data_IF_519235007543
#
_entry.id   IF_519235007543
#
_cell.length_a   1.000
_cell.length_b   1.000
_cell.length_c   1.000
_cell.angle_alpha   90.00
_cell.angle_beta   90.00
_cell.angle_gamma   90.00
#
_symmetry.space_group_name_H-M   'P 1'
#
loop_
_entity.id
_entity.type
_entity.pdbx_description
1 polymer ?
2 non-polymer ?
3 non-polymer ?
4 water ?
#
# COMPACT_ATOMS: atom_id res chain seq x y z
N UNK A 11 23.04 10.51 -0.13
CA UNK A 11 22.17 10.27 -1.26
C UNK A 11 22.80 10.74 -2.55
N UNK A 12 22.65 10.02 -3.63
CA UNK A 12 23.15 10.50 -4.89
C UNK A 12 22.54 11.86 -5.31
N UNK A 13 23.39 12.83 -5.57
CA UNK A 13 22.94 14.12 -6.05
C UNK A 13 22.98 14.13 -7.58
N UNK A 14 21.86 14.46 -8.20
CA UNK A 14 21.70 14.40 -9.65
C UNK A 14 21.69 15.83 -10.16
N UNK A 15 22.43 16.10 -11.22
CA UNK A 15 22.39 17.44 -11.76
C UNK A 15 21.12 17.64 -12.55
N UNK A 16 20.51 18.84 -12.49
CA UNK A 16 19.26 19.07 -13.23
C UNK A 16 19.37 18.86 -14.73
N UNK A 17 20.56 18.95 -15.31
CA UNK A 17 20.64 18.76 -16.76
C UNK A 17 20.50 17.30 -17.16
N UNK A 18 20.54 16.39 -16.21
CA UNK A 18 20.30 14.98 -16.48
C UNK A 18 18.82 14.60 -16.42
N UNK A 19 17.95 15.49 -15.92
CA UNK A 19 16.55 15.17 -15.67
C UNK A 19 15.70 15.88 -16.71
N UNK A 20 14.85 15.13 -17.40
CA UNK A 20 13.83 15.73 -18.27
C UNK A 20 12.45 15.33 -17.75
N UNK A 21 11.69 16.31 -17.28
CA UNK A 21 10.29 16.12 -16.92
C UNK A 21 9.42 16.10 -18.17
N UNK A 22 8.73 14.98 -18.41
CA UNK A 22 7.92 14.82 -19.63
C UNK A 22 6.43 15.01 -19.44
N UNK A 23 5.84 14.45 -18.39
CA UNK A 23 4.39 14.46 -18.23
C UNK A 23 4.07 14.56 -16.75
N UNK A 24 3.18 15.45 -16.37
CA UNK A 24 2.67 15.46 -15.01
C UNK A 24 1.78 14.24 -14.82
N UNK A 25 2.02 13.47 -13.76
CA UNK A 25 1.22 12.29 -13.47
C UNK A 25 0.46 12.41 -12.17
N UNK A 26 0.83 13.36 -11.32
CA UNK A 26 0.21 13.60 -10.04
C UNK A 26 0.47 15.05 -9.73
N UNK A 27 -0.48 15.76 -9.17
CA UNK A 27 -0.21 17.15 -8.88
C UNK A 27 -0.67 17.45 -7.47
N UNK A 28 0.03 18.38 -6.83
CA UNK A 28 -0.34 18.89 -5.53
C UNK A 28 -0.10 20.38 -5.47
N UNK A 29 -0.48 20.96 -4.32
CA UNK A 29 -0.30 22.41 -4.16
C UNK A 29 1.16 22.81 -4.21
N UNK A 30 2.04 21.98 -3.66
CA UNK A 30 3.43 22.38 -3.39
C UNK A 30 4.45 21.68 -4.28
N UNK A 31 3.99 20.95 -5.28
CA UNK A 31 4.86 20.24 -6.20
C UNK A 31 4.01 19.31 -7.04
N UNK A 32 4.65 18.67 -7.98
CA UNK A 32 3.96 17.72 -8.81
C UNK A 32 4.83 16.48 -8.88
N UNK A 33 4.22 15.40 -9.35
CA UNK A 33 4.93 14.18 -9.69
C UNK A 33 4.88 14.08 -11.19
N UNK A 34 6.04 13.79 -11.79
CA UNK A 34 6.20 13.66 -13.22
C UNK A 34 6.75 12.31 -13.60
N UNK A 35 6.38 11.86 -14.80
CA UNK A 35 7.14 10.86 -15.51
C UNK A 35 8.21 11.62 -16.31
N UNK A 36 9.41 11.05 -16.35
CA UNK A 36 10.50 11.64 -17.10
C UNK A 36 11.62 10.65 -17.37
N UNK A 37 12.77 11.19 -17.78
CA UNK A 37 13.90 10.37 -18.16
C UNK A 37 15.12 10.88 -17.42
N UNK A 38 15.98 9.96 -17.05
CA UNK A 38 17.20 10.29 -16.33
C UNK A 38 18.39 9.86 -17.20
N UNK A 39 19.26 10.82 -17.53
CA UNK A 39 20.57 10.51 -18.13
C UNK A 39 21.37 9.61 -17.18
N UNK A 45 22.05 4.79 -22.31
CA UNK A 45 20.88 5.57 -22.69
C UNK A 45 20.07 5.92 -21.47
N UNK A 46 19.25 6.96 -21.61
CA UNK A 46 18.47 7.46 -20.48
C UNK A 46 17.39 6.46 -20.10
N UNK A 47 17.00 6.49 -18.83
CA UNK A 47 16.07 5.51 -18.25
C UNK A 47 14.85 6.22 -17.70
N UNK A 48 13.67 5.61 -17.76
CA UNK A 48 12.47 6.26 -17.22
C UNK A 48 12.57 6.35 -15.71
N UNK A 49 12.10 7.47 -15.19
CA UNK A 49 12.07 7.71 -13.74
C UNK A 49 10.79 8.44 -13.44
N UNK A 50 10.43 8.42 -12.15
CA UNK A 50 9.43 9.34 -11.62
C UNK A 50 10.15 10.44 -10.88
N UNK A 51 9.61 11.66 -10.93
CA UNK A 51 10.26 12.87 -10.38
C UNK A 51 9.23 13.61 -9.53
N UNK A 52 9.53 13.85 -8.27
CA UNK A 52 8.62 14.64 -7.43
C UNK A 52 9.32 15.95 -7.11
N UNK A 53 8.63 17.08 -7.29
CA UNK A 53 9.24 18.39 -7.01
C UNK A 53 8.68 19.04 -5.76
N UNK A 54 9.45 20.01 -5.28
CA UNK A 54 9.04 20.87 -4.18
C UNK A 54 9.31 22.31 -4.59
N UNK A 55 8.25 23.06 -4.76
CA UNK A 55 8.38 24.43 -5.27
C UNK A 55 8.94 25.48 -4.32
N UNK A 56 9.61 26.48 -4.87
CA UNK A 56 10.19 27.58 -4.10
C UNK A 56 9.15 28.21 -3.19
N UNK A 57 9.60 28.67 -2.03
CA UNK A 57 8.67 29.15 -1.01
C UNK A 57 8.35 28.11 0.04
N UNK A 58 8.83 26.87 -0.15
CA UNK A 58 8.55 25.84 0.82
C UNK A 58 9.07 26.25 2.19
N UNK A 59 8.37 25.80 3.21
CA UNK A 59 8.75 26.02 4.59
C UNK A 59 9.83 25.04 5.05
N UNK A 60 10.38 25.31 6.23
CA UNK A 60 11.36 24.42 6.80
C UNK A 60 10.77 23.03 7.02
N UNK A 61 9.55 22.98 7.54
CA UNK A 61 8.89 21.69 7.75
C UNK A 61 8.65 20.99 6.42
N UNK A 62 8.25 21.74 5.38
CA UNK A 62 8.08 21.08 4.10
C UNK A 62 9.39 20.50 3.58
N UNK A 63 10.50 21.23 3.73
CA UNK A 63 11.80 20.72 3.31
C UNK A 63 12.20 19.48 4.10
N UNK A 64 12.04 19.54 5.42
CA UNK A 64 12.35 18.38 6.26
C UNK A 64 11.49 17.18 5.88
N UNK A 65 10.20 17.39 5.69
CA UNK A 65 9.34 16.28 5.29
C UNK A 65 9.73 15.73 3.91
N UNK A 66 10.01 16.62 2.95
CA UNK A 66 10.28 16.21 1.58
C UNK A 66 11.59 15.43 1.51
N UNK A 67 12.68 16.04 1.98
CA UNK A 67 13.95 15.34 1.92
C UNK A 67 13.95 14.15 2.87
N UNK A 68 13.11 14.18 3.92
CA UNK A 68 13.04 13.09 4.86
C UNK A 68 12.49 11.84 4.21
N UNK A 69 11.56 12.00 3.26
CA UNK A 69 11.07 10.88 2.49
C UNK A 69 12.20 10.25 1.72
N UNK A 70 13.02 11.09 1.03
CA UNK A 70 14.16 10.55 0.29
C UNK A 70 15.17 9.92 1.23
N UNK A 71 15.41 10.53 2.41
CA UNK A 71 16.32 9.93 3.38
C UNK A 71 15.89 8.54 3.82
N UNK A 72 14.58 8.36 4.10
CA UNK A 72 14.05 7.05 4.50
C UNK A 72 14.20 6.04 3.37
N UNK A 73 13.79 6.43 2.16
CA UNK A 73 13.88 5.48 1.04
C UNK A 73 15.31 5.09 0.69
N UNK A 74 16.27 6.02 0.84
CA UNK A 74 17.68 5.72 0.60
C UNK A 74 18.25 4.70 1.56
N UNK A 75 17.59 4.44 2.68
CA UNK A 75 18.10 3.43 3.59
C UNK A 75 17.65 2.02 3.21
N UNK A 76 16.77 1.86 2.19
CA UNK A 76 16.17 0.57 1.89
C UNK A 76 16.69 0.07 0.54
N UNK A 77 16.80 -1.23 0.44
CA UNK A 77 17.20 -1.87 -0.75
C UNK A 77 16.50 -3.24 -0.89
N UNK A 78 15.27 -3.18 -1.33
CA UNK A 78 14.45 -4.39 -1.56
C UNK A 78 13.61 -4.32 -2.81
N UNK A 79 13.43 -5.48 -3.43
CA UNK A 79 12.65 -5.61 -4.65
C UNK A 79 11.24 -5.01 -4.55
N UNK A 80 10.59 -5.10 -3.37
CA UNK A 80 9.20 -4.68 -3.19
C UNK A 80 9.08 -3.32 -2.47
N UNK A 81 10.14 -2.51 -2.55
CA UNK A 81 10.18 -1.15 -1.99
C UNK A 81 10.68 -0.21 -3.08
N UNK A 82 9.94 0.89 -3.34
CA UNK A 82 10.36 1.79 -4.40
C UNK A 82 11.81 2.24 -4.20
N UNK A 83 12.59 2.10 -5.28
CA UNK A 83 14.01 2.41 -5.30
C UNK A 83 14.25 3.91 -5.59
N UNK A 84 15.12 4.52 -4.78
CA UNK A 84 15.53 5.90 -4.95
C UNK A 84 16.70 5.99 -5.90
N UNK A 85 16.59 6.85 -6.93
CA UNK A 85 17.71 7.12 -7.86
C UNK A 85 18.58 8.27 -7.39
N UNK A 86 17.99 9.28 -6.82
CA UNK A 86 18.77 10.34 -6.21
C UNK A 86 17.90 11.56 -6.02
N UNK A 87 18.57 12.64 -5.65
CA UNK A 87 17.87 13.88 -5.35
C UNK A 87 18.56 15.04 -6.03
N UNK A 88 17.78 16.08 -6.30
CA UNK A 88 18.32 17.39 -6.59
C UNK A 88 18.00 18.26 -5.41
N UNK A 89 19.02 18.60 -4.64
CA UNK A 89 18.86 19.49 -3.51
C UNK A 89 19.63 20.79 -3.67
N UNK A 90 20.67 20.82 -4.51
CA UNK A 90 21.49 22.03 -4.68
C UNK A 90 20.89 23.05 -5.64
N UNK A 91 19.85 22.70 -6.37
CA UNK A 91 19.21 23.62 -7.28
C UNK A 91 17.73 23.63 -6.96
N UNK A 92 17.01 24.59 -7.52
CA UNK A 92 15.60 24.68 -7.26
C UNK A 92 14.89 24.60 -8.60
N UNK A 93 13.74 23.92 -8.66
CA UNK A 93 13.05 23.27 -7.53
C UNK A 93 13.79 22.01 -7.10
N UNK A 94 13.67 21.67 -5.83
CA UNK A 94 14.26 20.42 -5.39
C UNK A 94 13.46 19.26 -5.97
N UNK A 95 14.13 18.11 -6.13
CA UNK A 95 13.47 16.97 -6.73
C UNK A 95 13.92 15.68 -6.06
N UNK A 96 13.01 14.70 -6.01
CA UNK A 96 13.33 13.32 -5.65
C UNK A 96 13.04 12.47 -6.86
N UNK A 97 13.99 11.59 -7.25
CA UNK A 97 13.91 10.83 -8.48
C UNK A 97 13.93 9.35 -8.13
N UNK A 98 12.93 8.59 -8.61
CA UNK A 98 12.86 7.18 -8.27
C UNK A 98 12.63 6.36 -9.52
N UNK A 99 12.70 5.04 -9.35
CA UNK A 99 12.26 4.19 -10.46
C UNK A 99 10.83 4.56 -10.86
N UNK A 100 10.49 4.34 -12.12
CA UNK A 100 9.14 4.62 -12.62
C UNK A 100 8.32 3.33 -12.67
N UNK A 101 7.14 3.39 -12.06
CA UNK A 101 6.28 2.22 -12.03
C UNK A 101 5.21 2.44 -13.10
N UNK A 102 5.23 1.61 -14.16
CA UNK A 102 4.48 1.98 -15.34
C UNK A 102 2.98 1.84 -15.21
N UNK A 103 2.48 1.08 -14.21
CA UNK A 103 1.05 0.85 -14.11
C UNK A 103 0.40 1.63 -12.96
N UNK A 104 1.15 2.54 -12.30
CA UNK A 104 0.51 3.44 -11.31
C UNK A 104 0.11 2.75 -10.01
N UNK A 105 -0.90 3.35 -9.37
CA UNK A 105 -1.29 2.91 -8.04
C UNK A 105 -2.18 1.67 -8.13
N UNK A 106 -1.98 0.74 -7.20
CA UNK A 106 -2.62 -0.55 -7.27
C UNK A 106 -4.14 -0.45 -7.17
N UNK A 107 -4.66 0.44 -6.33
CA UNK A 107 -6.13 0.49 -6.22
C UNK A 107 -6.80 0.84 -7.56
N UNK A 108 -6.30 1.90 -8.18
CA UNK A 108 -6.84 2.30 -9.47
C UNK A 108 -6.60 1.23 -10.53
N UNK A 109 -5.41 0.64 -10.53
CA UNK A 109 -5.07 -0.38 -11.51
C UNK A 109 -6.06 -1.55 -11.45
N UNK A 110 -6.36 -2.04 -10.26
CA UNK A 110 -7.25 -3.20 -10.17
C UNK A 110 -8.65 -2.83 -10.60
N UNK A 111 -9.08 -1.61 -10.29
CA UNK A 111 -10.44 -1.20 -10.66
C UNK A 111 -10.57 -1.10 -12.17
N UNK A 112 -9.48 -0.79 -12.84
CA UNK A 112 -9.46 -0.64 -14.30
C UNK A 112 -9.20 -1.95 -15.01
N UNK A 113 -8.85 -2.98 -14.29
CA UNK A 113 -8.53 -4.30 -14.87
C UNK A 113 -9.39 -5.39 -14.25
N UNK A 114 -10.66 -5.07 -13.93
CA UNK A 114 -11.52 -5.95 -13.17
C UNK A 114 -11.63 -7.29 -13.85
N UNK A 115 -11.31 -8.35 -13.12
CA UNK A 115 -11.44 -9.72 -13.57
C UNK A 115 -10.37 -10.19 -14.54
N UNK A 116 -9.30 -9.43 -14.76
CA UNK A 116 -8.33 -9.75 -15.84
C UNK A 116 -7.19 -10.63 -15.40
N UNK A 117 -7.08 -10.97 -14.12
CA UNK A 117 -5.95 -11.74 -13.64
C UNK A 117 -6.39 -13.08 -13.06
N UNK A 118 -5.45 -14.01 -13.01
CA UNK A 118 -5.70 -15.26 -12.33
C UNK A 118 -5.61 -15.09 -10.82
N UNK A 119 -6.27 -16.00 -10.11
CA UNK A 119 -6.10 -16.01 -8.65
C UNK A 119 -4.61 -16.09 -8.30
N UNK A 120 -3.83 -16.90 -9.03
CA UNK A 120 -2.41 -17.02 -8.73
C UNK A 120 -1.68 -15.69 -8.90
N UNK A 121 -1.98 -14.93 -9.98
CA UNK A 121 -1.39 -13.60 -10.14
C UNK A 121 -1.77 -12.69 -8.96
N UNK A 122 -3.05 -12.68 -8.55
CA UNK A 122 -3.46 -11.84 -7.42
C UNK A 122 -2.69 -12.21 -6.17
N UNK A 123 -2.57 -13.51 -5.86
CA UNK A 123 -1.85 -13.93 -4.66
C UNK A 123 -0.37 -13.57 -4.77
N UNK A 124 0.19 -13.59 -5.98
CA UNK A 124 1.58 -13.20 -6.11
C UNK A 124 1.78 -11.73 -5.81
N UNK A 125 0.82 -10.88 -6.19
CA UNK A 125 0.89 -9.47 -5.81
C UNK A 125 0.96 -9.37 -4.30
N UNK A 126 0.09 -10.11 -3.62
CA UNK A 126 0.09 -10.00 -2.16
C UNK A 126 1.38 -10.49 -1.55
N UNK A 127 1.99 -11.55 -2.11
CA UNK A 127 3.26 -12.03 -1.58
C UNK A 127 4.34 -10.96 -1.72
N UNK A 128 4.33 -10.23 -2.84
CA UNK A 128 5.31 -9.16 -3.01
C UNK A 128 5.12 -8.04 -2.01
N UNK A 129 3.84 -7.60 -1.85
CA UNK A 129 3.57 -6.59 -0.82
C UNK A 129 4.01 -7.08 0.55
N UNK A 130 3.70 -8.33 0.88
CA UNK A 130 4.08 -8.85 2.20
C UNK A 130 5.58 -8.91 2.40
N UNK A 131 6.32 -9.29 1.37
CA UNK A 131 7.77 -9.33 1.51
C UNK A 131 8.33 -7.91 1.70
N UNK A 132 7.80 -6.89 0.98
CA UNK A 132 8.19 -5.50 1.26
C UNK A 132 7.90 -5.11 2.68
N UNK A 133 6.70 -5.47 3.18
CA UNK A 133 6.32 -5.12 4.55
C UNK A 133 7.13 -5.87 5.56
N UNK A 134 7.50 -7.11 5.26
CA UNK A 134 8.40 -7.84 6.19
C UNK A 134 9.75 -7.12 6.31
N UNK A 135 10.30 -6.66 5.20
CA UNK A 135 11.55 -5.92 5.20
C UNK A 135 11.41 -4.65 6.03
N UNK A 136 10.36 -3.86 5.77
CA UNK A 136 10.16 -2.61 6.52
C UNK A 136 10.04 -2.89 8.01
N UNK A 137 9.24 -3.89 8.39
CA UNK A 137 9.07 -4.18 9.80
C UNK A 137 10.39 -4.59 10.41
N UNK A 138 11.14 -5.41 9.72
CA UNK A 138 12.41 -5.86 10.32
C UNK A 138 13.40 -4.71 10.39
N UNK A 139 13.31 -3.72 9.50
CA UNK A 139 14.08 -2.47 9.55
C UNK A 139 13.59 -1.49 10.58
N UNK A 140 12.56 -1.85 11.36
CA UNK A 140 11.95 -0.98 12.38
C UNK A 140 11.31 0.25 11.75
N UNK A 141 10.68 0.06 10.59
CA UNK A 141 9.89 1.09 9.95
C UNK A 141 8.41 0.72 10.00
N UNK A 142 7.59 1.57 10.66
CA UNK A 142 6.15 1.40 10.70
C UNK A 142 5.54 2.29 9.66
N UNK A 143 4.77 1.69 8.74
CA UNK A 143 4.31 2.48 7.60
C UNK A 143 3.17 3.45 7.95
N UNK A 144 2.20 2.96 8.70
CA UNK A 144 1.01 3.70 9.16
C UNK A 144 -0.05 3.97 8.12
N UNK A 145 0.23 3.76 6.83
CA UNK A 145 -0.77 4.09 5.82
C UNK A 145 -0.70 3.03 4.71
N UNK A 146 -0.64 1.78 5.09
CA UNK A 146 -0.61 0.69 4.12
C UNK A 146 -2.02 0.50 3.53
N UNK A 147 -2.14 0.59 2.20
CA UNK A 147 -3.43 0.56 1.52
C UNK A 147 -3.08 0.39 0.05
N UNK A 148 -4.04 -0.11 -0.73
CA UNK A 148 -3.66 -0.31 -2.14
C UNK A 148 -3.31 1.02 -2.85
N UNK A 149 -3.89 2.16 -2.43
CA UNK A 149 -3.56 3.45 -3.02
C UNK A 149 -2.09 3.84 -2.86
N UNK A 150 -1.39 3.24 -1.87
CA UNK A 150 0.01 3.53 -1.57
C UNK A 150 0.94 2.40 -2.00
N UNK A 151 0.48 1.53 -2.91
CA UNK A 151 1.32 0.50 -3.53
C UNK A 151 1.35 0.86 -5.00
N UNK A 152 2.50 0.68 -5.62
CA UNK A 152 2.66 0.97 -7.05
C UNK A 152 2.94 -0.34 -7.77
N UNK A 153 2.62 -0.35 -9.09
CA UNK A 153 2.69 -1.57 -9.88
C UNK A 153 3.52 -1.31 -11.13
N UNK A 154 4.48 -2.22 -11.41
CA UNK A 154 5.26 -2.05 -12.65
C UNK A 154 4.80 -2.98 -13.77
N UNK A 155 5.54 -2.93 -14.89
CA UNK A 155 5.16 -3.72 -16.08
C UNK A 155 5.50 -5.18 -15.95
N UNK A 156 6.10 -5.64 -14.82
CA UNK A 156 6.19 -7.06 -14.51
C UNK A 156 5.15 -7.51 -13.49
N UNK A 157 4.15 -6.64 -13.20
CA UNK A 157 3.11 -6.91 -12.21
C UNK A 157 3.70 -6.89 -10.79
N UNK A 158 4.91 -6.40 -10.62
CA UNK A 158 5.49 -6.39 -9.28
C UNK A 158 4.89 -5.22 -8.54
N UNK A 159 4.48 -5.46 -7.29
CA UNK A 159 3.90 -4.42 -6.43
C UNK A 159 4.94 -3.96 -5.42
N UNK A 160 5.09 -2.67 -5.30
CA UNK A 160 6.10 -2.10 -4.38
C UNK A 160 5.43 -1.14 -3.45
N UNK A 161 5.85 -1.22 -2.17
CA UNK A 161 5.33 -0.26 -1.18
C UNK A 161 5.90 1.12 -1.46
N UNK A 162 5.05 2.14 -1.33
CA UNK A 162 5.39 3.53 -1.60
C UNK A 162 4.92 4.37 -0.43
N UNK A 163 5.12 5.70 -0.48
CA UNK A 163 4.54 6.65 0.48
C UNK A 163 5.22 6.66 1.85
N UNK A 164 6.45 7.18 1.88
CA UNK A 164 7.30 7.13 3.06
C UNK A 164 7.49 8.47 3.73
N UNK A 165 7.71 8.43 5.03
CA UNK A 165 7.94 9.69 5.74
C UNK A 165 7.60 9.56 7.20
N UNK A 166 7.51 10.72 7.86
CA UNK A 166 6.95 10.78 9.20
C UNK A 166 5.54 11.35 9.18
N UNK A 167 5.37 12.58 9.67
CA UNK A 167 4.03 13.15 9.76
C UNK A 167 3.44 13.39 8.38
N UNK A 168 4.29 13.51 7.34
CA UNK A 168 3.75 13.82 6.02
C UNK A 168 2.82 12.74 5.51
N UNK A 169 3.02 11.49 5.94
CA UNK A 169 2.31 10.38 5.29
C UNK A 169 0.79 10.50 5.51
N UNK A 170 0.36 10.58 6.77
CA UNK A 170 -1.07 10.71 7.05
C UNK A 170 -1.59 12.12 6.77
N UNK A 171 -0.74 13.13 6.91
CA UNK A 171 -1.15 14.49 6.61
C UNK A 171 -1.58 14.64 5.17
N UNK A 172 -0.83 14.06 4.25
CA UNK A 172 -1.03 14.25 2.83
C UNK A 172 -2.07 13.31 2.25
N UNK A 173 -2.48 12.28 2.99
CA UNK A 173 -3.42 11.32 2.42
C UNK A 173 -4.87 11.80 2.55
N UNK A 174 -5.55 12.08 1.43
CA UNK A 174 -6.95 12.55 1.53
C UNK A 174 -7.88 11.57 2.24
N UNK A 175 -7.58 10.27 2.20
CA UNK A 175 -8.41 9.30 2.91
C UNK A 175 -8.26 9.39 4.41
N UNK A 176 -7.22 10.06 4.92
CA UNK A 176 -7.01 10.11 6.36
C UNK A 176 -7.78 11.31 6.90
N UNK A 177 -8.68 11.06 7.86
CA UNK A 177 -9.61 12.07 8.34
C UNK A 177 -9.39 12.32 9.82
N UNK A 178 -9.70 13.54 10.25
CA UNK A 178 -9.69 13.89 11.66
C UNK A 178 -10.77 13.12 12.39
N UNK A 179 -10.39 12.45 13.48
CA UNK A 179 -11.35 11.71 14.26
C UNK A 179 -11.64 12.45 15.57
N UNK A 180 -12.73 12.02 16.20
CA UNK A 180 -13.33 12.74 17.32
C UNK A 180 -12.41 12.82 18.56
N UNK A 183 -6.74 12.27 16.24
CA UNK A 183 -5.73 11.88 15.27
C UNK A 183 -6.25 11.85 13.83
N UNK A 184 -5.37 12.10 12.85
CA UNK A 184 -5.75 12.08 11.42
C UNK A 184 -5.32 10.74 10.83
N UNK A 185 -6.30 9.91 10.50
CA UNK A 185 -6.04 8.53 10.14
C UNK A 185 -7.03 8.03 9.10
N UNK A 186 -6.65 7.02 8.29
CA UNK A 186 -7.58 6.43 7.30
C UNK A 186 -8.33 5.27 7.92
N UNK A 187 -9.51 5.60 8.43
CA UNK A 187 -10.12 4.74 9.44
C UNK A 187 -10.28 3.33 8.91
N UNK A 188 -10.73 3.15 7.66
CA UNK A 188 -11.12 1.81 7.18
C UNK A 188 -9.93 0.89 7.01
N UNK A 189 -8.73 1.46 7.00
CA UNK A 189 -7.50 0.65 6.87
C UNK A 189 -6.78 0.45 8.20
N UNK A 190 -7.21 1.12 9.27
CA UNK A 190 -6.39 1.27 10.46
C UNK A 190 -6.84 0.32 11.58
N UNK A 191 -5.88 -0.28 12.27
CA UNK A 191 -6.20 -1.20 13.35
C UNK A 191 -6.87 -0.47 14.53
N UNK A 192 -7.66 -1.21 15.29
CA UNK A 192 -8.36 -0.58 16.43
C UNK A 192 -7.46 0.16 17.42
N UNK A 193 -6.28 -0.38 17.74
CA UNK A 193 -5.47 0.33 18.76
C UNK A 193 -4.86 1.61 18.20
N UNK A 194 -4.68 1.68 16.90
CA UNK A 194 -4.18 2.90 16.31
C UNK A 194 -5.26 3.96 16.28
N UNK A 195 -6.51 3.57 15.95
CA UNK A 195 -7.65 4.48 16.07
C UNK A 195 -7.82 4.94 17.53
N UNK A 196 -7.85 3.97 18.45
CA UNK A 196 -8.31 4.28 19.82
C UNK A 196 -7.26 5.07 20.58
N UNK A 197 -6.01 4.71 20.49
CA UNK A 197 -5.01 5.33 21.35
C UNK A 197 -3.69 5.61 20.67
N UNK A 198 -3.70 5.68 19.32
CA UNK A 198 -2.53 6.19 18.60
C UNK A 198 -1.35 5.22 18.61
N UNK A 199 -1.62 3.94 18.80
CA UNK A 199 -0.55 2.92 18.84
C UNK A 199 -0.34 2.35 17.43
N UNK A 200 0.68 2.85 16.75
CA UNK A 200 1.02 2.39 15.39
C UNK A 200 2.29 1.54 15.50
N UNK A 201 2.15 0.28 15.10
CA UNK A 201 3.28 -0.65 15.14
C UNK A 201 3.24 -1.51 13.88
N UNK A 202 4.24 -2.37 13.72
CA UNK A 202 4.12 -3.30 12.63
C UNK A 202 2.92 -4.20 12.71
N UNK A 203 2.36 -4.42 13.92
CA UNK A 203 1.15 -5.24 14.01
C UNK A 203 -0.11 -4.45 13.56
N UNK A 204 -0.10 -3.13 13.69
CA UNK A 204 -1.18 -2.36 13.07
C UNK A 204 -1.02 -2.35 11.57
N UNK A 205 0.23 -2.38 11.08
CA UNK A 205 0.41 -2.56 9.63
C UNK A 205 -0.08 -3.92 9.17
N UNK A 206 -0.01 -4.98 10.00
CA UNK A 206 -0.56 -6.29 9.61
C UNK A 206 -2.07 -6.18 9.41
N UNK A 207 -2.77 -5.47 10.30
CA UNK A 207 -4.21 -5.27 10.09
C UNK A 207 -4.45 -4.63 8.73
N UNK A 208 -3.70 -3.55 8.45
CA UNK A 208 -3.80 -2.88 7.17
C UNK A 208 -3.59 -3.84 6.03
N UNK A 209 -2.56 -4.66 6.17
CA UNK A 209 -2.30 -5.61 5.11
C UNK A 209 -3.48 -6.52 4.89
N UNK A 210 -4.18 -6.94 5.96
CA UNK A 210 -5.38 -7.76 5.72
C UNK A 210 -6.41 -6.99 4.89
N UNK A 211 -6.57 -5.68 5.14
CA UNK A 211 -7.46 -4.88 4.27
C UNK A 211 -6.95 -4.83 2.84
N UNK A 212 -5.60 -4.73 2.66
CA UNK A 212 -5.06 -4.73 1.29
C UNK A 212 -5.29 -6.08 0.64
N UNK A 213 -5.24 -7.19 1.42
CA UNK A 213 -5.57 -8.52 0.81
C UNK A 213 -7.02 -8.49 0.28
N UNK A 214 -7.93 -7.87 1.04
CA UNK A 214 -9.31 -7.82 0.62
C UNK A 214 -9.44 -6.90 -0.59
N UNK A 215 -8.77 -5.77 -0.58
CA UNK A 215 -8.79 -4.92 -1.77
C UNK A 215 -8.27 -5.64 -3.02
N UNK A 216 -7.18 -6.40 -2.91
CA UNK A 216 -6.67 -7.05 -4.12
C UNK A 216 -7.70 -8.10 -4.60
N UNK A 217 -8.22 -8.93 -3.68
CA UNK A 217 -9.06 -10.07 -4.11
C UNK A 217 -10.39 -9.59 -4.67
N UNK A 218 -10.80 -8.38 -4.36
CA UNK A 218 -12.04 -7.83 -4.86
C UNK A 218 -11.82 -6.88 -6.05
N UNK A 219 -10.61 -6.76 -6.54
CA UNK A 219 -10.33 -5.84 -7.63
C UNK A 219 -10.63 -4.40 -7.23
N UNK A 220 -10.24 -4.05 -6.00
CA UNK A 220 -10.31 -2.66 -5.61
C UNK A 220 -11.66 -2.17 -5.10
N UNK A 221 -12.47 -3.06 -4.51
CA UNK A 221 -13.69 -2.60 -3.89
C UNK A 221 -13.33 -1.70 -2.69
N UNK A 222 -14.18 -0.76 -2.40
CA UNK A 222 -13.99 0.09 -1.23
C UNK A 222 -14.33 -0.67 0.06
N UNK A 223 -13.39 -0.80 1.01
CA UNK A 223 -13.68 -1.55 2.23
C UNK A 223 -14.92 -0.99 2.94
N UNK A 224 -15.82 -1.89 3.32
CA UNK A 224 -17.03 -1.60 4.06
C UNK A 224 -18.00 -0.81 3.22
N UNK A 225 -17.74 -0.68 1.91
CA UNK A 225 -18.74 -0.07 0.99
C UNK A 225 -19.14 1.28 1.56
N UNK A 226 -20.46 1.56 1.71
CA UNK A 226 -20.83 2.91 1.99
C UNK A 226 -20.94 3.21 3.49
N UNK A 227 -20.54 2.26 4.39
CA UNK A 227 -20.63 2.56 5.84
C UNK A 227 -19.80 3.77 6.10
N UNK A 228 -20.26 4.63 7.02
CA UNK A 228 -19.51 5.81 7.39
C UNK A 228 -18.31 5.38 8.26
N UNK A 229 -17.38 6.31 8.51
CA UNK A 229 -16.24 5.98 9.38
C UNK A 229 -16.69 5.57 10.78
N UNK A 230 -17.67 6.29 11.38
CA UNK A 230 -18.13 5.90 12.70
C UNK A 230 -18.77 4.53 12.66
N UNK A 231 -19.54 4.26 11.61
CA UNK A 231 -20.16 2.93 11.45
C UNK A 231 -19.12 1.83 11.31
N UNK A 232 -18.01 2.12 10.64
CA UNK A 232 -16.97 1.10 10.51
C UNK A 232 -16.36 0.78 11.87
N UNK A 233 -16.00 1.82 12.64
CA UNK A 233 -15.46 1.60 13.98
C UNK A 233 -16.41 0.81 14.87
N UNK A 234 -17.71 1.14 14.81
CA UNK A 234 -18.66 0.41 15.64
C UNK A 234 -18.81 -1.04 15.19
N UNK A 235 -18.86 -1.27 13.89
CA UNK A 235 -18.94 -2.65 13.42
C UNK A 235 -17.70 -3.45 13.87
N UNK A 236 -16.51 -2.87 13.72
CA UNK A 236 -15.31 -3.62 14.11
C UNK A 236 -15.33 -3.90 15.61
N UNK A 237 -15.76 -2.90 16.39
CA UNK A 237 -15.73 -3.14 17.83
C UNK A 237 -16.76 -4.18 18.27
N UNK A 238 -17.90 -4.31 17.57
CA UNK A 238 -18.93 -5.33 17.78
C UNK A 238 -18.52 -6.70 17.26
N UNK A 239 -17.37 -6.80 16.59
CA UNK A 239 -16.85 -8.07 16.11
C UNK A 239 -17.07 -8.36 14.62
N UNK A 240 -17.75 -7.50 13.89
CA UNK A 240 -17.97 -7.77 12.48
C UNK A 240 -16.67 -7.55 11.70
N UNK A 241 -16.55 -8.29 10.61
CA UNK A 241 -15.38 -8.19 9.73
C UNK A 241 -15.85 -8.26 8.29
N UNK A 242 -14.97 -7.79 7.40
CA UNK A 242 -15.34 -7.84 5.98
C UNK A 242 -15.68 -9.26 5.54
N UNK A 243 -16.67 -9.45 4.68
CA UNK A 243 -17.04 -10.79 4.23
C UNK A 243 -16.10 -11.27 3.14
N UNK A 244 -16.19 -12.57 2.84
CA UNK A 244 -15.26 -13.09 1.83
C UNK A 244 -15.54 -12.44 0.47
N UNK A 245 -14.48 -12.15 -0.25
CA UNK A 245 -14.63 -11.73 -1.66
C UNK A 245 -15.19 -12.90 -2.47
N UNK A 246 -15.74 -12.58 -3.64
CA UNK A 246 -16.08 -13.62 -4.61
C UNK A 246 -14.81 -14.28 -5.10
N UNK A 247 -14.92 -15.58 -5.33
CA UNK A 247 -13.85 -16.36 -5.94
C UNK A 247 -12.55 -16.31 -5.14
N UNK A 248 -12.63 -16.23 -3.78
CA UNK A 248 -11.43 -16.12 -2.97
C UNK A 248 -11.01 -17.46 -2.38
N UNK A 249 -9.74 -17.84 -2.52
CA UNK A 249 -9.28 -19.07 -1.89
C UNK A 249 -9.56 -19.03 -0.40
N UNK A 250 -10.06 -20.18 0.11
CA UNK A 250 -10.28 -20.30 1.56
C UNK A 250 -9.04 -19.91 2.36
N UNK A 251 -7.84 -20.36 1.94
CA UNK A 251 -6.65 -20.05 2.73
C UNK A 251 -6.39 -18.55 2.81
N UNK A 252 -6.72 -17.85 1.72
CA UNK A 252 -6.53 -16.40 1.65
C UNK A 252 -7.44 -15.71 2.66
N UNK A 253 -8.69 -16.16 2.71
CA UNK A 253 -9.66 -15.58 3.63
C UNK A 253 -9.26 -15.92 5.07
N UNK A 254 -8.75 -17.13 5.26
CA UNK A 254 -8.32 -17.58 6.57
C UNK A 254 -7.17 -16.70 7.07
N UNK A 255 -6.35 -16.23 6.14
CA UNK A 255 -5.22 -15.36 6.50
C UNK A 255 -5.66 -13.93 6.75
N UNK A 256 -6.53 -13.39 5.90
CA UNK A 256 -6.93 -11.99 6.14
C UNK A 256 -7.70 -11.87 7.46
N UNK A 257 -8.55 -12.86 7.78
CA UNK A 257 -9.25 -12.84 9.08
C UNK A 257 -8.30 -12.83 10.26
N UNK A 258 -7.19 -13.57 10.17
CA UNK A 258 -6.24 -13.58 11.28
C UNK A 258 -5.52 -12.24 11.41
N UNK A 259 -5.34 -11.53 10.30
CA UNK A 259 -4.77 -10.18 10.40
C UNK A 259 -5.69 -9.23 11.12
N UNK A 260 -7.00 -9.54 11.18
CA UNK A 260 -7.97 -8.64 11.80
C UNK A 260 -8.36 -9.07 13.21
N UNK A 261 -7.46 -9.71 13.95
CA UNK A 261 -7.74 -10.02 15.35
C UNK A 261 -7.65 -8.74 16.16
N UNK A 262 -8.63 -8.55 17.03
CA UNK A 262 -8.64 -7.39 17.89
C UNK A 262 -7.38 -7.31 18.74
N UNK A 263 -6.99 -8.46 19.30
CA UNK A 263 -5.77 -8.53 20.12
C UNK A 263 -4.54 -8.50 19.24
N UNK A 264 -3.78 -7.42 19.33
CA UNK A 264 -2.64 -7.21 18.45
C UNK A 264 -1.65 -8.39 18.52
N UNK A 265 -1.44 -8.93 19.72
CA UNK A 265 -0.47 -10.03 19.89
C UNK A 265 -0.87 -11.31 19.17
N UNK A 266 -2.12 -11.47 18.80
CA UNK A 266 -2.54 -12.66 18.12
C UNK A 266 -2.42 -12.60 16.61
N UNK A 267 -2.18 -11.42 16.07
CA UNK A 267 -2.02 -11.30 14.60
C UNK A 267 -0.74 -11.99 14.14
N UNK A 268 -0.71 -12.53 12.91
CA UNK A 268 0.56 -13.07 12.40
C UNK A 268 1.53 -11.94 12.27
N UNK A 269 2.83 -12.30 12.30
CA UNK A 269 3.83 -11.32 11.93
C UNK A 269 3.98 -11.37 10.43
N UNK A 270 4.66 -10.37 9.86
CA UNK A 270 4.88 -10.40 8.43
C UNK A 270 5.68 -11.62 7.99
N UNK A 271 6.59 -12.08 8.82
CA UNK A 271 7.29 -13.30 8.42
C UNK A 271 6.36 -14.48 8.25
N UNK A 272 5.34 -14.62 9.12
CA UNK A 272 4.38 -15.70 8.97
C UNK A 272 3.58 -15.52 7.69
N UNK A 273 3.15 -14.29 7.42
CA UNK A 273 2.37 -13.99 6.22
C UNK A 273 3.14 -14.36 4.96
N UNK A 274 4.43 -13.96 4.87
CA UNK A 274 5.23 -14.27 3.67
C UNK A 274 5.40 -15.77 3.53
N UNK A 275 5.62 -16.47 4.66
CA UNK A 275 5.83 -17.90 4.60
C UNK A 275 4.60 -18.61 4.06
N UNK A 276 3.40 -18.24 4.57
CA UNK A 276 2.16 -18.87 4.13
C UNK A 276 1.91 -18.59 2.66
N UNK A 277 2.05 -17.34 2.25
CA UNK A 277 1.80 -17.00 0.85
C UNK A 277 2.76 -17.72 -0.07
N UNK A 278 4.05 -17.81 0.32
CA UNK A 278 5.05 -18.56 -0.45
C UNK A 278 4.60 -19.98 -0.66
N UNK A 279 4.15 -20.61 0.41
CA UNK A 279 3.79 -22.02 0.35
C UNK A 279 2.56 -22.24 -0.52
N UNK A 280 1.55 -21.34 -0.41
CA UNK A 280 0.39 -21.46 -1.28
C UNK A 280 0.78 -21.33 -2.75
N UNK A 281 1.60 -20.32 -3.09
CA UNK A 281 2.01 -20.14 -4.49
C UNK A 281 2.79 -21.35 -4.97
N UNK A 282 3.59 -21.97 -4.10
CA UNK A 282 4.44 -23.07 -4.57
C UNK A 282 3.65 -24.34 -4.74
N UNK A 283 2.47 -24.44 -4.13
CA UNK A 283 1.52 -25.51 -4.35
C UNK A 283 0.21 -24.90 -4.79
N UNK A 284 0.13 -24.44 -6.04
CA UNK A 284 -0.97 -23.57 -6.44
C UNK A 284 -2.30 -24.27 -6.43
N UNK A 285 -2.34 -25.61 -6.43
CA UNK A 285 -3.64 -26.28 -6.29
C UNK A 285 -4.30 -25.91 -4.99
N UNK A 286 -3.49 -25.54 -3.98
CA UNK A 286 -4.05 -25.13 -2.70
C UNK A 286 -4.99 -23.95 -2.87
N UNK A 287 -4.82 -23.15 -3.94
CA UNK A 287 -5.66 -21.95 -4.08
C UNK A 287 -7.00 -22.27 -4.75
N UNK A 288 -7.17 -23.51 -5.22
CA UNK A 288 -8.41 -23.86 -5.90
C UNK A 288 -9.57 -24.08 -4.95
N UNK A 289 -9.30 -24.30 -3.66
CA UNK A 289 -10.36 -24.44 -2.67
C UNK A 289 -10.91 -23.06 -2.26
N UNK A 290 -12.17 -22.75 -2.54
CA UNK A 290 -12.63 -21.38 -2.35
C UNK A 290 -13.45 -21.28 -1.09
N UNK A 291 -13.36 -20.12 -0.43
CA UNK A 291 -14.33 -19.85 0.63
C UNK A 291 -15.71 -19.59 0.06
N UNK A 292 -16.73 -19.97 0.84
CA UNK A 292 -18.09 -19.70 0.38
C UNK A 292 -18.35 -18.21 0.34
N UNK A 293 -19.03 -17.78 -0.71
CA UNK A 293 -19.39 -16.37 -0.89
C UNK A 293 -20.87 -16.20 -0.52
N UNK A 294 -21.17 -15.21 0.33
CA UNK A 294 -22.54 -14.99 0.80
C UNK A 294 -23.27 -14.10 -0.19
N UNK A 295 -24.23 -14.62 -0.94
CA UNK A 295 -24.77 -13.83 -2.04
C UNK A 295 -25.66 -12.79 -1.44
N UNK A 296 -25.72 -11.61 -2.06
CA UNK A 296 -26.58 -10.54 -1.55
C UNK A 296 -27.84 -10.52 -2.40
N UNK A 297 -27.76 -11.12 -3.57
CA UNK A 297 -28.89 -11.13 -4.49
C UNK A 297 -29.31 -12.58 -4.72
N UNK A 298 -30.62 -12.81 -4.71
CA UNK A 298 -31.23 -14.10 -5.02
C UNK A 298 -31.81 -14.01 -6.43
N UNK A 299 -31.40 -14.91 -7.32
CA UNK A 299 -32.00 -15.04 -8.65
C UNK A 299 -32.58 -16.44 -8.76
N UNK A 300 -33.89 -16.51 -9.00
CA UNK A 300 -34.65 -17.77 -9.07
C UNK A 300 -35.24 -17.90 -10.47
N UNK A 301 -35.00 -19.03 -11.13
CA UNK A 301 -35.60 -19.32 -12.43
C UNK A 301 -36.24 -20.70 -12.37
N UNK A 302 -37.50 -20.86 -12.83
CA UNK A 302 -38.16 -22.16 -12.85
C UNK A 302 -37.42 -23.18 -13.75
#
# INVERSE_FOLDING_TARGET
>A
GDPNQAVLKFTTEIHPSCVTRQKVIGAGEFGEVYKGMLKTSSGKKEVPVAIKTLKAGYTEKQRVDFLGEAGIMGQFSHHNIIRLEGVISKYKPMMIITEYMENGALDKFLREKDGEFSVLQLVGMLRGIAAGMKYLANMNYVHRDLAARNILVNSNLVCKVSDFGLSRVLEDDPEATYTTSGGKIPIRWTAPEAISYRKFTSASDVWSFGIVMWEVMTYGERPYWELSNHEVMKAINDGFRLPTPMDCPSAIYQLMMQCWQQERARRPKFADIVSILDKLIRAPDSLKTLADFDPRVSIRLPSTSG
#
